data_IF_808890133457
#
_entry.id   IF_808890133457
#
_cell.length_a   1.000
_cell.length_b   1.000
_cell.length_c   1.000
_cell.angle_alpha   90.00
_cell.angle_beta   90.00
_cell.angle_gamma   90.00
#
_symmetry.space_group_name_H-M   'P 1'
#
loop_
_entity.id
_entity.type
_entity.pdbx_description
1 polymer ?
#
# COMPACT_ATOMS: atom_id res chain seq x y z
N UNK A 1 19.45 -3.23 -31.64
CA UNK A 1 19.96 -3.90 -30.29
C UNK A 1 20.27 -3.00 -29.13
N UNK A 2 19.61 -1.55 -28.55
CA UNK A 2 18.77 -1.00 -27.79
C UNK A 2 17.55 -1.52 -27.33
N UNK A 3 16.70 -2.22 -28.27
CA UNK A 3 15.28 -2.49 -27.64
C UNK A 3 15.50 -4.16 -27.24
N UNK A 4 16.80 -5.32 -27.25
CA UNK A 4 16.59 -6.30 -27.10
C UNK A 4 17.57 -6.15 -25.39
N UNK A 5 18.05 -5.25 -25.04
CA UNK A 5 18.79 -5.36 -24.13
C UNK A 5 17.83 -4.55 -22.70
N UNK A 6 17.12 -3.44 -23.18
CA UNK A 6 16.11 -2.77 -22.14
C UNK A 6 14.77 -4.08 -21.84
N UNK A 7 14.55 -5.10 -22.94
CA UNK A 7 13.99 -5.87 -22.80
C UNK A 7 14.29 -7.29 -21.83
N UNK A 8 15.57 -7.47 -21.79
CA UNK A 8 16.22 -8.37 -20.88
C UNK A 8 16.44 -7.90 -19.17
N UNK A 9 16.41 -6.44 -19.27
CA UNK A 9 16.82 -6.10 -18.04
C UNK A 9 14.86 -5.69 -17.37
N UNK A 10 14.30 -5.55 -18.14
CA UNK A 10 12.53 -5.73 -17.48
C UNK A 10 12.31 -6.81 -17.57
N UNK A 11 12.78 -8.09 -18.00
CA UNK A 11 12.70 -9.45 -17.56
C UNK A 11 13.58 -9.45 -16.36
N UNK A 12 14.52 -9.26 -16.55
CA UNK A 12 15.36 -9.59 -14.66
C UNK A 12 14.81 -8.94 -13.59
N UNK A 13 14.37 -7.38 -14.09
CA UNK A 13 13.37 -6.81 -13.11
C UNK A 13 12.06 -7.47 -12.59
N UNK A 14 11.39 -8.21 -13.50
CA UNK A 14 9.71 -8.68 -13.25
C UNK A 14 10.09 -10.32 -12.29
N UNK A 15 11.48 -10.92 -13.46
CA UNK A 15 11.90 -12.23 -12.07
C UNK A 15 12.46 -11.87 -10.79
N UNK A 16 12.64 -10.79 -10.84
CA UNK A 16 13.48 -10.53 -9.24
C UNK A 16 11.67 -10.33 -8.04
N UNK A 17 10.96 -9.09 -8.93
CA UNK A 17 9.74 -8.84 -8.24
C UNK A 17 9.00 -10.20 -7.45
N UNK A 18 9.06 -11.17 -8.58
CA UNK A 18 8.59 -12.57 -8.66
C UNK A 18 8.78 -13.11 -7.45
N UNK A 19 10.18 -12.82 -7.33
CA UNK A 19 10.74 -14.43 -6.48
C UNK A 19 10.70 -13.89 -4.82
N UNK A 20 10.69 -12.22 -5.31
CA UNK A 20 10.44 -11.25 -3.61
C UNK A 20 9.33 -11.77 -3.42
N UNK A 21 7.85 -11.75 -3.93
CA UNK A 21 6.34 -11.82 -3.61
C UNK A 21 6.32 -13.33 -3.27
N UNK A 22 6.71 -14.05 -4.10
CA UNK A 22 6.76 -15.41 -3.72
C UNK A 22 7.60 -15.76 -1.84
N UNK A 23 8.55 -14.99 -1.41
CA UNK A 23 8.87 -14.74 -0.05
C UNK A 23 7.97 -14.15 1.24
N UNK A 24 6.89 -13.51 0.48
CA UNK A 24 5.87 -12.42 0.87
C UNK A 24 6.44 -11.21 1.38
N UNK A 25 7.26 -10.76 0.20
CA UNK A 25 7.91 -9.24 0.65
C UNK A 25 6.85 -8.72 -0.19
N UNK A 26 6.46 -7.50 0.16
CA UNK A 26 5.11 -6.58 -0.68
C UNK A 26 6.67 -5.47 -1.49
N UNK A 27 7.15 -6.21 -2.56
CA UNK A 27 7.72 -5.03 -3.29
C UNK A 27 7.38 -3.84 -3.30
N UNK A 28 6.17 -3.16 -4.00
CA UNK A 28 5.72 -1.99 -3.94
C UNK A 28 5.76 -1.45 -2.87
N UNK A 29 5.44 -2.11 -1.37
CA UNK A 29 5.33 -1.06 -0.04
C UNK A 29 7.42 -0.88 -0.05
N UNK A 30 8.02 -1.88 -0.09
CA UNK A 30 9.32 -1.51 0.28
C UNK A 30 10.23 -0.53 -1.04
N UNK A 31 9.98 0.14 -2.70
CA UNK A 31 10.60 0.52 -3.30
C UNK A 31 9.61 2.00 -2.96
N UNK A 32 8.54 2.09 -2.74
CA UNK A 32 7.87 3.45 -2.08
C UNK A 32 8.61 3.73 -0.84
N UNK A 33 8.41 2.85 0.32
CA UNK A 33 9.28 3.19 1.46
C UNK A 33 10.82 3.69 0.94
N UNK A 34 11.08 3.19 -0.19
CA UNK A 34 13.01 4.33 -0.61
C UNK A 34 12.36 5.50 -1.09
N UNK A 35 11.40 5.32 -1.62
CA UNK A 35 11.05 7.02 -2.47
C UNK A 35 10.82 7.48 -1.46
N UNK A 36 9.85 7.34 -0.07
CA UNK A 36 9.60 8.04 0.81
C UNK A 36 10.71 9.12 1.54
N UNK A 37 11.89 8.40 1.72
CA UNK A 37 12.78 9.08 2.43
C UNK A 37 13.46 10.36 1.96
N UNK A 38 13.39 10.09 0.17
CA UNK A 38 13.67 11.36 -0.47
C UNK A 38 12.65 12.57 -1.27
N UNK A 39 11.40 11.68 -1.21
CA UNK A 39 10.05 12.61 -1.36
C UNK A 39 8.93 12.23 -0.68
N UNK A 40 8.68 12.45 -0.20
CA UNK A 40 7.58 11.79 0.85
C UNK A 40 6.09 12.05 -0.12
N UNK A 41 6.08 13.60 -1.22
CA UNK A 41 5.05 13.84 -1.52
C UNK A 41 4.81 12.43 -2.90
N UNK A 42 5.62 12.91 -3.68
CA UNK A 42 5.52 11.36 -4.24
C UNK A 42 5.66 10.37 -4.20
N UNK A 43 6.27 9.47 -2.80
CA UNK A 43 5.73 8.38 -2.33
C UNK A 43 4.15 8.44 -2.19
N UNK A 44 4.10 9.55 -1.59
CA UNK A 44 2.11 9.70 -0.92
C UNK A 44 1.00 9.24 -1.86
N UNK A 45 1.65 10.16 -3.98
CA UNK A 45 1.33 10.07 -5.20
C UNK A 45 1.00 8.37 -5.72
N UNK A 46 2.51 7.48 -5.75
CA UNK A 46 2.27 6.33 -6.09
C UNK A 46 1.56 5.67 -4.93
N UNK A 47 1.77 5.70 -3.58
CA UNK A 47 0.83 4.78 -3.07
C UNK A 47 -1.09 4.67 -3.17
N UNK A 48 -1.30 6.54 -3.57
CA UNK A 48 -3.06 6.53 -4.50
C UNK A 48 -3.03 6.47 -5.61
N UNK A 49 -2.05 6.15 -6.21
CA UNK A 49 -2.39 5.36 -7.80
C UNK A 49 -2.17 3.74 -7.43
N UNK A 50 -1.32 3.45 -6.57
CA UNK A 50 -1.66 2.04 -6.37
C UNK A 50 -2.99 1.38 -5.96
N UNK A 51 -3.49 2.06 -5.11
CA UNK A 51 -4.78 1.89 -4.12
C UNK A 51 -5.98 2.12 -5.25
N UNK A 52 -6.12 3.00 -6.50
CA UNK A 52 -6.65 2.94 -7.12
C UNK A 52 -7.07 2.30 -8.07
N UNK A 53 -5.44 1.58 -8.70
CA UNK A 53 -5.62 0.80 -9.64
C UNK A 53 -6.21 -0.85 -9.00
N UNK A 54 -5.71 -0.64 -7.68
CA UNK A 54 -6.20 -2.08 -6.94
C UNK A 54 -7.64 -2.00 -6.32
N UNK A 55 -8.05 -1.01 -6.11
CA UNK A 55 -9.75 -1.36 -5.99
C UNK A 55 -10.72 -1.23 -7.22
N UNK A 56 -10.40 -0.93 -8.48
CA UNK A 56 -10.98 -1.28 -9.51
C UNK A 56 -10.89 -2.76 -9.61
N UNK A 57 -9.84 -3.66 -9.49
CA UNK A 57 -10.14 -5.38 -9.13
C UNK A 57 -10.51 -5.53 -8.07
N UNK A 58 -10.79 -4.95 -6.70
CA UNK A 58 -11.46 -4.94 -5.40
C UNK A 58 -13.37 -5.45 -6.16
N UNK A 59 -12.98 -4.30 -6.78
CA UNK A 59 -14.73 -3.95 -7.02
C UNK A 59 -15.18 -5.28 -7.86
N UNK A 60 -14.27 -5.43 -9.00
CA UNK A 60 -14.78 -6.89 -9.86
C UNK A 60 -14.53 -7.80 -9.29
N UNK A 61 -13.53 -8.40 -7.82
CA UNK A 61 -14.18 -9.62 -7.17
C UNK A 61 -15.06 -9.53 -6.00
N UNK A 62 -16.00 -8.00 -5.73
CA UNK A 62 -17.06 -8.02 -5.03
C UNK A 62 -18.37 -8.25 -6.23
N UNK A 63 -18.21 -7.80 -7.24
CA UNK A 63 -19.26 -8.36 -8.55
C UNK A 63 -19.20 -9.91 -9.00
N UNK A 64 -18.26 -10.52 -8.39
CA UNK A 64 -18.11 -11.92 -8.68
C UNK A 64 -18.76 -12.36 -7.50
N UNK A 65 -19.05 -12.40 -6.40
CA UNK A 65 -18.79 -12.73 -5.18
C UNK A 65 -18.40 -13.32 -4.50
N UNK A 66 -16.84 -13.14 -4.65
CA UNK A 66 -15.89 -13.39 -4.20
C UNK A 66 -15.46 -12.66 -2.87
N UNK A 67 -16.18 -13.11 -1.66
CA UNK A 67 -15.81 -12.09 -0.42
C UNK A 67 -14.91 -12.51 0.11
N UNK A 68 -13.96 -13.51 -0.06
CA UNK A 68 -12.41 -13.42 0.66
C UNK A 68 -11.46 -13.02 -0.18
N UNK A 69 -11.40 -12.90 -1.28
CA UNK A 69 -10.33 -11.82 -2.90
C UNK A 69 -11.00 -10.34 -2.16
N UNK A 70 -12.24 -9.73 -2.65
CA UNK A 70 -12.83 -9.07 -2.35
C UNK A 70 -12.48 -8.26 -0.73
N UNK A 71 -12.42 -9.14 0.08
CA UNK A 71 -12.40 -8.26 1.96
C UNK A 71 -10.74 -8.45 1.82
N UNK A 72 -9.93 -9.24 1.56
CA UNK A 72 -8.54 -9.43 1.40
C UNK A 72 -7.70 -8.06 0.46
N UNK A 73 -7.74 -7.95 -0.77
CA UNK A 73 -7.57 -6.66 -1.77
C UNK A 73 -8.29 -5.25 -0.75
N UNK A 74 -9.90 -5.36 -0.39
CA UNK A 74 -10.35 -4.07 0.10
C UNK A 74 -8.82 -3.49 1.67
N UNK A 75 -8.73 -4.30 2.26
CA UNK A 75 -7.98 -4.27 3.43
C UNK A 75 -6.62 -3.83 2.76
N UNK A 76 -5.88 -4.24 1.73
CA UNK A 76 -4.73 -3.28 1.29
C UNK A 76 -4.87 -2.59 0.75
N UNK A 77 -5.89 -2.58 0.00
CA UNK A 77 -6.57 -0.96 -0.70
C UNK A 77 -6.61 0.01 0.48
N UNK A 78 -7.18 -0.02 1.63
CA UNK A 78 -7.26 0.73 2.70
C UNK A 78 -6.06 1.25 3.72
N UNK A 79 -5.01 0.08 3.27
CA UNK A 79 -3.88 0.66 4.17
C UNK A 79 -2.85 0.95 3.29
N UNK A 80 -3.12 0.97 2.14
CA UNK A 80 -2.15 1.93 1.02
C UNK A 80 -2.53 3.35 1.25
N UNK A 81 -3.78 3.83 1.17
CA UNK A 81 -4.21 5.12 1.62
C UNK A 81 -3.81 5.63 2.86
N UNK A 82 -4.26 4.77 4.36
CA UNK A 82 -3.80 5.14 5.50
C UNK A 82 -2.20 5.68 5.03
N UNK A 83 -1.74 4.82 4.21
CA UNK A 83 -0.10 5.30 4.81
C UNK A 83 0.03 6.51 3.79
N UNK A 84 -0.43 6.83 2.42
CA UNK A 84 -0.90 7.75 1.86
C UNK A 84 -0.55 9.03 2.88
N UNK A 85 -2.13 9.06 3.10
CA UNK A 85 -2.70 10.15 4.10
C UNK A 85 -1.71 10.71 5.32
N UNK A 86 -1.03 9.34 6.26
CA UNK A 86 -0.07 9.37 7.13
C UNK A 86 1.19 10.73 6.54
N UNK A 87 1.49 9.94 5.49
CA UNK A 87 2.73 10.44 4.73
C UNK A 87 2.57 12.21 4.57
N UNK A 88 1.46 12.09 3.71
CA UNK A 88 0.83 13.75 3.65
C UNK A 88 0.72 14.95 4.40
N UNK A 89 -0.09 14.15 5.49
CA UNK A 89 -0.27 14.41 7.12
C UNK A 89 0.91 14.87 8.01
N UNK A 90 2.18 13.84 7.38
CA UNK A 90 3.86 14.33 8.38
C UNK A 90 3.18 13.96 9.94
N UNK A 91 2.50 12.79 9.49
CA UNK A 91 2.28 11.79 11.38
C UNK A 91 3.39 11.44 11.68
N UNK A 92 3.09 11.66 13.21
CA UNK A 92 4.43 10.93 13.59
C UNK A 92 4.95 9.47 13.15
N UNK A 93 3.54 8.43 12.92
CA UNK A 93 3.42 6.99 13.04
C UNK A 93 4.36 6.76 11.30
N UNK A 94 4.43 7.40 10.65
CA UNK A 94 4.98 7.71 8.93
C UNK A 94 6.46 7.99 9.60
N UNK A 95 7.43 8.65 10.52
CA UNK A 95 8.14 8.88 10.64
C UNK A 95 8.73 7.30 11.23
N UNK A 96 7.77 6.85 12.64
CA UNK A 96 8.32 5.93 13.05
C UNK A 96 8.93 5.08 12.06
N UNK A 97 7.61 4.62 10.95
CA UNK A 97 7.85 3.44 10.24
C UNK A 97 8.75 3.81 8.81
N UNK A 98 9.15 4.77 8.55
CA UNK A 98 10.59 5.31 8.08
C UNK A 98 11.96 4.75 8.29
N UNK A 99 11.89 4.83 10.16
CA UNK A 99 12.65 4.60 10.74
C UNK A 99 13.19 3.58 11.33
N UNK A 100 11.84 2.79 11.54
CA UNK A 100 11.79 0.85 11.51
C UNK A 100 11.54 -0.04 10.06
N UNK A 101 11.96 0.83 9.33
CA UNK A 101 11.88 0.52 7.73
C UNK A 101 10.69 -0.22 7.31
N UNK A 102 9.58 -0.33 8.13
CA UNK A 102 8.38 -0.60 7.59
C UNK A 102 6.96 -0.41 8.24
N UNK A 103 5.95 -0.94 7.94
CA UNK A 103 4.71 -0.17 8.31
C UNK A 103 4.46 -1.57 9.37
N UNK A 104 3.92 -1.27 11.09
CA UNK A 104 3.85 -2.50 11.74
C UNK A 104 2.03 -1.77 11.89
N UNK A 105 1.31 -3.20 12.06
CA UNK A 105 -0.02 -2.96 12.42
C UNK A 105 -0.74 -2.43 13.33
N UNK A 106 0.21 -2.10 14.53
CA UNK A 106 -0.14 -1.05 15.42
C UNK A 106 0.12 0.51 14.81
N UNK A 107 1.08 0.64 13.82
CA UNK A 107 1.26 2.00 13.71
C UNK A 107 0.07 2.68 11.94
N UNK A 108 -0.34 1.58 11.98
CA UNK A 108 -1.57 1.68 10.93
C UNK A 108 -2.82 1.69 11.80
N UNK A 109 -3.31 1.20 12.32
CA UNK A 109 -3.85 1.12 13.59
C UNK A 109 -4.08 2.84 13.95
N UNK A 110 -2.88 3.31 14.93
CA UNK A 110 -2.57 4.46 15.37
C UNK A 110 -3.22 5.64 14.28
N UNK A 111 -2.46 5.57 13.43
CA UNK A 111 -2.64 6.54 11.90
C UNK A 111 -4.16 6.69 11.35
N UNK A 112 -4.72 5.66 11.41
CA UNK A 112 -6.26 5.33 10.76
C UNK A 112 -7.30 6.45 11.29
N UNK A 113 -6.64 6.01 12.92
CA UNK A 113 -7.53 6.67 14.11
C UNK A 113 -7.78 7.94 14.41
N UNK A 114 -6.15 8.69 13.61
CA UNK A 114 -5.79 9.47 14.18
C UNK A 114 -6.61 10.91 12.46
N UNK A 115 -6.37 10.45 11.46
CA UNK A 115 -7.00 10.77 10.23
C UNK A 115 -7.93 11.32 10.48
N UNK A 116 -7.93 12.97 10.52
CA UNK A 116 -8.87 14.01 10.60
C UNK A 116 -10.23 13.31 9.77
N UNK A 117 -11.33 13.86 10.02
CA UNK A 117 -12.64 12.80 10.50
C UNK A 117 -13.07 13.24 9.04
N UNK A 118 -14.16 11.93 8.82
CA UNK A 118 -14.85 11.99 7.50
C UNK A 118 -14.54 9.82 7.10
N UNK A 119 -13.00 10.02 7.01
CA UNK A 119 -12.70 9.05 6.33
C UNK A 119 -11.66 7.76 7.91
N UNK A 120 -11.43 8.49 9.18
CA UNK A 120 -10.81 7.71 9.90
C UNK A 120 -12.27 6.75 10.57
N UNK A 121 -12.51 7.50 10.75
CA UNK A 121 -14.19 6.70 11.44
C UNK A 121 -14.89 5.93 10.66
N UNK A 122 -15.25 5.66 9.31
CA UNK A 122 -15.64 4.83 8.43
C UNK A 122 -14.42 3.49 8.35
N UNK A 123 -12.93 4.06 8.05
CA UNK A 123 -12.01 2.44 8.25
C UNK A 123 -12.33 2.30 9.91
N UNK A 124 -11.97 3.08 10.89
CA UNK A 124 -12.12 2.38 11.61
C UNK A 124 -13.51 1.75 12.32
N UNK A 125 -14.49 1.82 12.23
CA UNK A 125 -15.75 1.41 11.99
C UNK A 125 -15.65 -0.23 11.13
N UNK A 126 -15.30 0.11 10.17
CA UNK A 126 -14.90 -1.24 9.24
C UNK A 126 -14.04 -2.28 9.58
N UNK A 127 -12.76 -1.88 9.91
CA UNK A 127 -12.09 -2.54 11.00
C UNK A 127 -12.63 -3.39 12.40
N UNK A 128 -13.17 -2.25 13.11
CA UNK A 128 -13.51 -2.86 14.42
C UNK A 128 -14.61 -3.83 14.15
N UNK A 129 -15.32 -4.49 13.30
CA UNK A 129 -16.66 -4.86 13.01
C UNK A 129 -16.05 -6.53 12.81
N UNK A 130 -14.69 -7.03 13.10
CA UNK A 130 -14.10 -8.34 12.90
C UNK A 130 -13.03 -9.17 14.19
N UNK A 131 -13.07 -7.93 15.44
CA UNK A 131 -12.53 -8.50 16.80
C UNK A 131 -13.58 -8.58 17.60
#
# INVERSE_FOLDING_TARGET
MAQGEAASEKLFVEEMVRRLEERGVDVNDLLIGALSKEDPQESARLRLDLAERSLAKTKEYVRKGDAVQASEKGCRDAEEVVKALAERLDMPEHGQAVKEGRWYARLLASAAAKLPSGLGRRVAEGWGRWL
#
